data_IF_153181100960
#
_entry.id   IF_153181100960
#
_cell.length_a   1.000
_cell.length_b   1.000
_cell.length_c   1.000
_cell.angle_alpha   90.00
_cell.angle_beta   90.00
_cell.angle_gamma   90.00
#
_symmetry.space_group_name_H-M   'P 1'
#
loop_
_entity.id
_entity.type
_entity.pdbx_description
1 polymer ?
#
# COMPACT_ATOMS: atom_id res chain seq x y z
N UNK A 1 -15.95 -1.25 -4.00
CA UNK A 1 -14.80 -0.02 -4.43
C UNK A 1 -15.55 1.17 -5.49
N UNK A 2 -15.49 2.06 -5.00
CA UNK A 2 -15.84 3.55 -6.01
C UNK A 2 -15.45 3.61 -7.09
N UNK A 3 -16.27 4.11 -8.56
CA UNK A 3 -16.00 4.38 -9.86
C UNK A 3 -14.44 4.99 -10.13
N UNK A 4 -14.34 5.73 -8.88
CA UNK A 4 -13.09 6.87 -8.84
C UNK A 4 -11.75 6.38 -8.42
N UNK A 5 -11.84 5.22 -7.72
CA UNK A 5 -10.75 4.47 -7.03
C UNK A 5 -10.35 3.50 -8.16
N UNK A 6 -11.13 2.93 -9.36
CA UNK A 6 -10.59 2.31 -10.53
C UNK A 6 -10.17 3.15 -11.54
N UNK A 7 -10.44 4.10 -11.51
CA UNK A 7 -9.80 5.33 -12.44
C UNK A 7 -8.54 5.41 -12.23
N UNK A 8 -8.34 6.00 -10.77
CA UNK A 8 -7.26 6.29 -10.32
C UNK A 8 -6.18 5.33 -10.59
N UNK A 9 -6.47 3.96 -9.98
CA UNK A 9 -5.93 2.72 -10.13
C UNK A 9 -5.28 2.29 -11.80
N UNK A 10 -6.29 2.97 -12.67
CA UNK A 10 -6.24 2.43 -14.19
C UNK A 10 -4.74 3.77 -14.46
N UNK A 11 -5.09 4.79 -14.23
CA UNK A 11 -4.44 5.74 -14.39
C UNK A 11 -2.83 5.56 -14.04
N UNK A 12 -2.76 4.50 -12.27
CA UNK A 12 -1.18 4.44 -12.55
C UNK A 12 -0.25 3.53 -12.96
N UNK A 13 -0.91 2.77 -14.42
CA UNK A 13 -0.35 1.98 -15.23
C UNK A 13 -0.77 0.79 -14.90
N UNK A 14 -0.83 0.89 -16.55
CA UNK A 14 -1.63 -1.30 -16.43
C UNK A 14 -1.15 -2.53 -15.95
N UNK A 15 0.01 -2.40 -15.34
CA UNK A 15 0.55 -3.94 -14.40
C UNK A 15 0.72 -3.38 -13.28
N UNK A 16 -0.07 -2.38 -12.76
CA UNK A 16 -0.07 -1.96 -10.90
C UNK A 16 -1.05 -2.23 -10.42
N UNK A 17 -2.26 -2.77 -11.57
CA UNK A 17 -3.52 -2.57 -10.91
C UNK A 17 -3.08 -3.97 -9.66
N UNK A 18 -3.02 -5.43 -10.47
CA UNK A 18 -3.32 -6.20 -9.81
C UNK A 18 -2.72 -6.03 -8.37
N UNK A 19 -1.32 -5.37 -8.34
CA UNK A 19 -0.95 -5.51 -6.80
C UNK A 19 -1.70 -4.50 -5.94
N UNK A 20 -2.01 -3.28 -6.52
CA UNK A 20 -2.86 -2.34 -5.98
C UNK A 20 -4.80 -3.11 -5.53
N UNK A 21 -5.08 -4.29 -6.45
CA UNK A 21 -6.11 -5.02 -6.06
C UNK A 21 -6.50 -6.00 -4.88
N UNK A 22 -5.05 -6.41 -4.62
CA UNK A 22 -5.11 -7.10 -3.58
C UNK A 22 -5.09 -6.19 -2.05
N UNK A 23 -4.61 -5.37 -2.15
CA UNK A 23 -4.73 -4.38 -1.00
C UNK A 23 -6.30 -4.12 -0.21
N UNK A 24 -6.79 -3.72 0.83
CA UNK A 24 -7.98 -3.99 1.63
C UNK A 24 -8.57 -2.41 1.14
N UNK A 25 -9.47 -2.17 0.43
CA UNK A 25 -9.88 -1.08 -0.06
C UNK A 25 -10.24 -0.01 0.61
N UNK A 26 -10.20 0.01 1.93
CA UNK A 26 -10.62 1.07 2.98
C UNK A 26 -8.88 1.61 3.35
N UNK A 27 -7.95 0.99 2.93
CA UNK A 27 -6.64 1.27 3.02
C UNK A 27 -6.41 2.63 1.84
N UNK A 28 -6.62 1.83 0.53
CA UNK A 28 -6.67 2.54 -0.82
C UNK A 28 -7.43 4.08 -0.65
N UNK A 29 -8.56 3.94 0.14
CA UNK A 29 -9.14 5.25 0.16
C UNK A 29 -8.78 6.19 1.11
N UNK A 30 -8.31 5.42 2.29
CA UNK A 30 -8.14 6.32 3.01
C UNK A 30 -6.61 7.03 2.53
N UNK A 31 -5.79 6.45 1.79
CA UNK A 31 -4.03 7.07 1.10
C UNK A 31 -4.14 7.54 -0.34
N UNK A 32 -5.19 7.38 -0.68
CA UNK A 32 -5.96 8.15 -1.65
C UNK A 32 -6.20 9.46 -1.36
N UNK A 33 -7.21 9.65 -0.11
CA UNK A 33 -7.48 10.66 0.46
C UNK A 33 -6.18 11.60 1.09
N UNK A 34 -5.35 10.84 1.57
CA UNK A 34 -3.93 11.61 2.83
C UNK A 34 -3.12 12.37 1.48
N UNK A 35 -3.15 11.85 0.33
CA UNK A 35 -2.07 11.80 -0.58
C UNK A 35 -2.96 13.18 -1.77
N UNK A 36 -3.85 13.29 -1.54
CA UNK A 36 -4.81 14.72 -2.19
C UNK A 36 -4.85 15.44 -0.79
N UNK A 37 -5.02 15.40 0.31
CA UNK A 37 -5.01 16.42 1.17
C UNK A 37 -3.72 16.80 1.34
N UNK A 38 -2.23 16.12 1.25
CA UNK A 38 -1.05 16.66 0.66
C UNK A 38 -0.63 17.34 -0.47
N UNK A 39 -1.52 17.01 -1.51
CA UNK A 39 -0.66 17.54 -2.23
C UNK A 39 0.16 16.55 -3.31
N UNK A 40 0.39 15.58 -3.00
CA UNK A 40 0.99 14.63 -3.23
C UNK A 40 0.72 13.68 -4.82
N UNK A 41 1.44 13.53 -5.48
CA UNK A 41 1.15 13.39 -7.16
C UNK A 41 0.38 11.40 -6.56
N UNK A 42 -0.55 11.34 -7.20
CA UNK A 42 -1.39 10.26 -7.15
C UNK A 42 -0.71 9.01 -8.08
N UNK A 43 0.68 8.43 -7.84
CA UNK A 43 0.84 7.13 -8.62
C UNK A 43 1.40 6.28 -7.64
N UNK A 44 1.73 5.05 -8.17
CA UNK A 44 2.14 4.01 -7.77
C UNK A 44 3.04 4.25 -6.86
N UNK A 45 3.97 4.59 -7.21
CA UNK A 45 4.68 4.33 -5.38
C UNK A 45 4.73 5.32 -4.41
N UNK A 46 4.01 6.44 -4.99
CA UNK A 46 3.40 7.29 -3.46
C UNK A 46 2.46 6.48 -3.13
N UNK A 47 1.47 5.72 -3.71
CA UNK A 47 -0.01 5.46 -3.25
C UNK A 47 0.21 3.65 -2.61
N UNK A 48 1.29 2.82 -3.02
CA UNK A 48 1.95 1.80 -2.79
C UNK A 48 2.00 2.35 -1.31
N UNK A 49 3.21 3.01 -1.14
CA UNK A 49 3.94 3.63 0.22
C UNK A 49 2.92 3.82 1.27
N UNK A 50 2.24 4.76 0.50
CA UNK A 50 0.87 5.17 1.61
C UNK A 50 0.27 4.09 2.13
N UNK A 51 -0.43 3.39 1.39
CA UNK A 51 -1.57 2.27 1.85
C UNK A 51 -0.29 1.02 2.63
N UNK A 52 1.18 1.16 2.45
CA UNK A 52 1.67 0.56 3.31
C UNK A 52 1.95 1.06 4.78
N UNK A 53 2.12 2.02 4.71
CA UNK A 53 2.39 2.91 5.95
C UNK A 53 1.25 2.67 6.59
N UNK A 54 0.06 3.23 5.90
CA UNK A 54 -1.86 2.89 7.35
C UNK A 54 -1.51 1.56 7.40
N UNK A 55 -1.16 0.27 6.72
CA UNK A 55 -1.04 -1.06 7.26
C UNK A 55 -0.47 -1.37 8.41
N UNK A 56 0.64 -0.52 8.37
CA UNK A 56 1.54 -1.10 9.29
C UNK A 56 0.97 -0.21 10.46
N UNK A 57 0.54 1.40 10.75
CA UNK A 57 -0.11 1.73 11.63
C UNK A 57 -1.43 0.94 12.42
N UNK A 58 -2.31 0.18 11.50
CA UNK A 58 -3.15 -0.40 11.81
C UNK A 58 -2.81 -1.72 12.31
N UNK A 59 -1.72 -2.34 12.42
CA UNK A 59 -1.35 -3.58 12.88
C UNK A 59 -0.47 -3.48 14.22
N UNK A 60 -0.15 -1.57 14.32
CA UNK A 60 0.57 -1.05 15.23
C UNK A 60 2.27 -1.91 15.02
N UNK A 61 2.50 -1.61 13.95
CA UNK A 61 3.91 -1.33 13.50
C UNK A 61 4.27 0.27 13.04
N UNK A 62 5.57 0.61 12.46
CA UNK A 62 5.67 1.81 12.25
C UNK A 62 6.96 1.75 11.43
N UNK A 63 7.67 2.46 10.76
CA UNK A 63 8.30 2.85 8.87
C UNK A 63 9.94 2.17 9.83
N UNK A 64 9.90 2.17 11.14
CA UNK A 64 11.35 1.91 11.56
C UNK A 64 11.42 0.48 12.33
N UNK A 65 10.24 -0.31 11.65
CA UNK A 65 10.01 -1.48 11.79
C UNK A 65 9.96 -2.59 10.21
N UNK A 66 10.20 -1.68 9.46
CA UNK A 66 10.00 -1.90 7.79
C UNK A 66 10.63 -1.13 6.96
N UNK A 67 10.94 -2.31 6.14
CA UNK A 67 11.64 -1.39 4.69
C UNK A 67 10.33 -1.40 3.87
N UNK A 68 9.76 -0.46 3.04
CA UNK A 68 8.80 -0.79 2.31
C UNK A 68 9.63 -0.43 0.89
N UNK A 69 9.61 -1.53 -0.44
CA UNK A 69 9.95 -1.34 -1.14
C UNK A 69 8.05 -1.60 -2.22
N UNK A 70 8.67 0.62 -2.65
CA UNK A 70 7.31 0.05 -3.92
C UNK A 70 8.16 0.42 -5.41
N UNK A 71 8.79 -0.66 -5.73
CA UNK A 71 8.99 -0.81 -6.73
C UNK A 71 8.06 -1.92 -7.75
N UNK A 72 7.92 -1.27 -8.87
CA UNK A 72 6.37 -1.81 -9.64
C UNK A 72 7.00 -3.53 -9.88
N UNK A 73 8.17 -4.12 -9.81
CA UNK A 73 8.10 -5.02 -10.38
C UNK A 73 8.03 -6.44 -9.35
N UNK A 74 8.32 -5.55 -8.07
CA UNK A 74 8.36 -6.06 -6.60
C UNK A 74 8.00 -5.71 -5.21
N UNK A 75 6.94 -5.26 -5.30
CA UNK A 75 6.38 -4.26 -4.68
C UNK A 75 5.60 -5.19 -2.91
N UNK A 76 6.75 -4.74 -1.90
CA UNK A 76 7.12 -6.01 -1.02
C UNK A 76 7.29 -5.00 0.70
N UNK A 77 6.56 -5.40 1.44
CA UNK A 77 7.12 -4.65 2.84
C UNK A 77 8.10 -5.80 3.29
N UNK A 78 9.16 -5.71 3.82
CA UNK A 78 10.43 -6.25 4.59
C UNK A 78 10.54 -6.03 5.91
N UNK A 79 9.96 -6.68 6.89
CA UNK A 79 9.70 -6.67 8.50
C UNK A 79 11.26 -7.07 9.11
N UNK A 80 11.30 -6.02 10.08
CA UNK A 80 12.72 -6.60 10.81
C UNK A 80 12.53 -7.29 12.02
N UNK A 81 11.80 -8.37 11.31
CA UNK A 81 11.13 -9.62 12.25
C UNK A 81 9.75 -10.16 11.65
N UNK A 82 9.56 -11.11 12.52
CA UNK A 82 8.19 -12.03 11.89
C UNK A 82 6.92 -11.40 12.60
N UNK A 83 7.13 -10.73 13.93
CA UNK A 83 6.28 -10.25 14.35
C UNK A 83 5.05 -9.53 13.51
N UNK A 84 3.10 -10.04 13.28
CA UNK A 84 2.61 -9.31 12.42
C UNK A 84 2.55 -9.46 11.50
N UNK A 85 3.44 -9.98 10.46
CA UNK A 85 3.91 -10.53 9.39
C UNK A 85 2.49 -10.70 8.48
N UNK A 86 2.04 -12.24 9.72
CA UNK A 86 0.33 -12.64 8.84
C UNK A 86 -0.72 -11.20 9.35
N UNK A 87 -0.49 -10.69 9.84
CA UNK A 87 -1.67 -9.57 10.06
C UNK A 87 -1.41 -8.60 9.16
N UNK A 88 -0.04 -8.00 8.45
CA UNK A 88 0.18 -7.04 7.31
C UNK A 88 -0.24 -8.33 5.82
N UNK A 89 -0.29 -9.72 5.83
CA UNK A 89 -0.78 -10.34 4.91
C UNK A 89 -1.93 -9.98 4.37
N UNK A 90 -2.75 -10.36 5.37
CA UNK A 90 -4.19 -10.19 5.43
C UNK A 90 -4.69 -8.87 4.57
N UNK A 91 -4.68 -8.02 5.03
CA UNK A 91 -4.14 -6.65 4.40
C UNK A 91 -3.87 -6.23 2.77
N UNK A 92 -3.35 -7.53 2.22
CA UNK A 92 -3.28 -7.49 0.76
C UNK A 92 -1.83 -7.31 0.41
N UNK A 93 -0.62 -7.31 1.23
CA UNK A 93 0.63 -7.08 1.23
C UNK A 93 1.76 -8.27 0.97
N UNK A 94 2.43 -8.48 -0.02
CA UNK A 94 3.47 -9.38 -0.03
C UNK A 94 4.47 -8.74 1.21
N UNK A 95 4.96 -9.81 2.49
CA UNK A 95 5.97 -9.73 3.43
C UNK A 95 6.50 -10.74 3.38
N UNK A 96 7.59 -10.36 3.50
CA UNK A 96 9.34 -10.79 4.10
C UNK A 96 9.89 -10.39 5.20
N UNK A 97 10.00 -11.28 5.84
CA UNK A 97 10.80 -11.31 6.73
C UNK A 97 12.05 -12.40 7.90
#
# INVERSE_FOLDING_TARGET
>A
MEREILEILLDCGSMDTSVLMDIDSDIIEEAVRELKDEGIELNFPNLYYECARIALHRVGLTEDDAEIDCNYACAAIYLCGKDKAKELERTGFTVYY
#
